data_IF_042476804120
#
_entry.id   IF_042476804120
#
_cell.length_a   1.000
_cell.length_b   1.000
_cell.length_c   1.000
_cell.angle_alpha   90.00
_cell.angle_beta   90.00
_cell.angle_gamma   90.00
#
_symmetry.space_group_name_H-M   'P 1'
#
loop_
_entity.id
_entity.type
_entity.pdbx_description
1 polymer ?
#
# COMPACT_ATOMS: atom_id res chain seq x y z
N UNK A 1 -20.25 -24.09 7.33
CA UNK A 1 -21.55 -24.19 8.27
C UNK A 1 -22.80 -23.28 7.27
N UNK A 2 -22.50 -23.25 5.29
CA UNK A 2 -23.21 -23.03 4.96
C UNK A 2 -24.51 -23.42 3.77
N UNK A 3 -23.96 -24.58 3.71
CA UNK A 3 -24.61 -25.77 2.76
C UNK A 3 -26.14 -26.07 3.48
N UNK A 4 -26.23 -26.00 4.54
CA UNK A 4 -27.95 -26.25 5.17
C UNK A 4 -28.93 -25.33 4.98
N UNK A 5 -28.89 -24.12 5.04
CA UNK A 5 -29.46 -22.93 4.89
C UNK A 5 -29.87 -22.91 3.21
N UNK A 6 -28.86 -23.41 2.07
CA UNK A 6 -29.08 -23.40 0.88
C UNK A 6 -30.64 -23.85 0.29
N UNK A 7 -30.60 -25.34 1.19
CA UNK A 7 -31.27 -26.40 0.86
C UNK A 7 -33.04 -26.05 1.20
N UNK A 8 -33.10 -25.26 2.65
CA UNK A 8 -34.30 -24.48 3.34
C UNK A 8 -34.76 -23.32 2.63
N UNK A 9 -33.88 -22.50 2.62
CA UNK A 9 -34.33 -20.93 1.85
C UNK A 9 -34.11 -20.70 0.39
N UNK A 10 -35.45 -20.18 0.33
CA UNK A 10 -35.03 -19.99 -0.84
C UNK A 10 -35.05 -18.19 -1.25
N UNK A 11 -33.18 -17.86 -1.69
CA UNK A 11 -32.83 -16.91 -1.79
C UNK A 11 -33.11 -15.65 -3.25
N UNK A 12 -33.80 -16.00 -4.20
CA UNK A 12 -34.48 -15.72 -5.08
C UNK A 12 -36.14 -14.97 -4.63
N UNK A 13 -36.65 -15.95 -3.76
CA UNK A 13 -38.51 -15.46 -2.82
C UNK A 13 -37.64 -14.31 -1.97
N UNK A 14 -36.53 -14.95 -1.15
CA UNK A 14 -36.14 -13.65 0.20
C UNK A 14 -35.66 -12.25 -0.70
N UNK A 15 -35.45 -12.31 -2.40
CA UNK A 15 -35.04 -11.01 -2.94
C UNK A 15 -36.14 -10.52 -3.64
N UNK A 16 -37.54 -11.64 -3.66
CA UNK A 16 -38.59 -10.85 -4.68
C UNK A 16 -37.89 -10.85 -6.01
N UNK A 17 -37.21 -11.72 -6.42
CA UNK A 17 -36.50 -11.64 -7.77
C UNK A 17 -36.80 -13.09 -8.39
N UNK A 18 -37.24 -13.03 -9.64
CA UNK A 18 -37.01 -14.40 -10.49
C UNK A 18 -35.57 -15.11 -10.67
N UNK A 19 -35.40 -16.40 -11.21
CA UNK A 19 -34.09 -16.87 -11.34
C UNK A 19 -33.03 -15.94 -12.28
N UNK A 20 -33.37 -16.10 -13.38
CA UNK A 20 -33.21 -14.71 -14.53
C UNK A 20 -32.83 -13.30 -14.31
N UNK A 21 -32.96 -13.33 -13.34
CA UNK A 21 -32.69 -11.64 -12.51
C UNK A 21 -31.31 -10.99 -12.79
N UNK A 22 -31.44 -10.01 -13.29
CA UNK A 22 -29.47 -9.59 -14.11
C UNK A 22 -28.97 -9.02 -12.42
N UNK A 23 -27.81 -8.83 -12.77
CA UNK A 23 -27.24 -8.22 -11.30
C UNK A 23 -27.56 -6.82 -11.20
N UNK A 24 -28.09 -5.98 -12.08
CA UNK A 24 -28.46 -4.51 -11.45
C UNK A 24 -29.80 -4.82 -11.04
N UNK A 25 -30.76 -5.67 -11.73
CA UNK A 25 -32.05 -5.49 -11.14
C UNK A 25 -32.04 -6.39 -9.49
N UNK A 26 -30.92 -7.06 -9.29
CA UNK A 26 -30.61 -8.18 -7.76
C UNK A 26 -30.27 -7.16 -6.57
N UNK A 27 -28.89 -6.26 -7.24
CA UNK A 27 -28.98 -4.97 -6.45
C UNK A 27 -29.91 -4.19 -6.14
N UNK A 28 -30.49 -3.81 -7.02
CA UNK A 28 -31.19 -2.72 -7.08
C UNK A 28 -32.65 -3.60 -5.95
N UNK A 29 -33.12 -4.83 -5.87
CA UNK A 29 -34.01 -5.33 -5.00
C UNK A 29 -33.37 -5.53 -3.56
N UNK A 30 -31.93 -5.70 -3.68
CA UNK A 30 -31.47 -5.80 -2.40
C UNK A 30 -31.36 -4.26 -1.60
N UNK A 31 -31.09 -3.32 -2.42
CA UNK A 31 -31.03 -2.26 -1.53
C UNK A 31 -32.37 -1.78 -1.40
N UNK A 32 -33.53 -1.92 -1.97
CA UNK A 32 -35.00 -1.68 -1.59
C UNK A 32 -35.04 -2.83 -0.24
N UNK A 33 -34.38 -3.44 -0.17
CA UNK A 33 -35.07 -4.50 0.93
C UNK A 33 -33.95 -4.30 2.17
N UNK A 34 -33.08 -4.02 2.01
CA UNK A 34 -31.57 -3.34 3.06
C UNK A 34 -32.37 -2.34 3.50
N UNK A 35 -32.32 -1.44 3.04
CA UNK A 35 -33.20 0.21 3.59
C UNK A 35 -34.21 0.13 4.22
N UNK A 36 -35.29 -1.05 3.87
CA UNK A 36 -36.77 -1.05 5.04
C UNK A 36 -36.66 -2.22 6.16
N UNK A 37 -36.02 -2.84 6.21
CA UNK A 37 -35.83 -3.56 7.24
C UNK A 37 -34.07 -3.07 8.03
N UNK A 38 -33.63 -2.22 7.70
CA UNK A 38 -32.21 -1.44 8.49
C UNK A 38 -32.61 -1.19 10.05
N UNK A 39 -31.49 -1.96 10.52
CA UNK A 39 -31.81 -1.92 12.29
C UNK A 39 -31.38 -0.07 12.57
N UNK A 40 -31.18 1.13 12.00
CA UNK A 40 -31.10 1.98 12.48
C UNK A 40 -32.51 2.46 12.10
N UNK A 41 -33.04 1.89 11.05
CA UNK A 41 -34.73 2.37 10.84
C UNK A 41 -36.08 1.82 11.86
N UNK A 42 -35.31 0.49 12.48
CA UNK A 42 -36.03 -0.21 13.30
C UNK A 42 -35.66 -0.71 14.41
N UNK A 43 -35.16 0.47 15.56
CA UNK A 43 -34.37 -0.45 16.60
C UNK A 43 -34.81 -1.24 17.57
N UNK A 44 -34.35 -2.16 17.89
CA UNK A 44 -35.04 -2.95 18.95
C UNK A 44 -35.94 -3.93 18.00
N UNK A 45 -36.60 -4.02 16.47
CA UNK A 45 -37.39 -5.09 16.10
C UNK A 45 -36.71 -6.25 15.27
N UNK A 46 -36.39 -7.43 16.20
CA UNK A 46 -36.30 -8.80 16.34
C UNK A 46 -36.43 -9.22 14.49
N UNK A 47 -37.81 -8.59 14.31
CA UNK A 47 -38.13 -9.14 13.04
C UNK A 47 -37.50 -8.76 11.62
N UNK A 48 -37.17 -7.55 11.61
CA UNK A 48 -36.80 -6.46 11.00
C UNK A 48 -35.34 -7.10 10.80
N UNK A 49 -34.91 -7.07 11.39
CA UNK A 49 -33.33 -7.91 12.03
C UNK A 49 -33.17 -9.13 11.28
N UNK A 50 -33.68 -9.95 11.82
CA UNK A 50 -33.89 -11.00 10.72
C UNK A 50 -33.95 -11.10 9.65
N UNK A 51 -35.12 -10.29 9.39
CA UNK A 51 -35.09 -10.08 8.32
C UNK A 51 -34.12 -9.24 7.05
N UNK A 52 -33.48 -8.89 7.80
CA UNK A 52 -32.12 -7.88 6.78
C UNK A 52 -31.35 -9.15 7.10
N UNK A 53 -30.62 -9.39 7.96
CA UNK A 53 -29.88 -10.88 7.90
C UNK A 53 -29.90 -11.68 6.65
N UNK A 54 -31.56 -12.17 6.72
CA UNK A 54 -31.94 -13.49 5.28
C UNK A 54 -31.90 -12.34 3.80
N UNK A 55 -32.25 -11.27 4.04
CA UNK A 55 -32.11 -9.89 2.58
C UNK A 55 -30.07 -10.24 2.56
N UNK A 56 -29.41 -10.05 3.41
CA UNK A 56 -27.99 -9.99 2.94
C UNK A 56 -27.16 -11.21 2.82
N UNK A 57 -27.36 -12.36 3.19
CA UNK A 57 -27.15 -13.67 3.14
C UNK A 57 -27.63 -14.13 1.37
N UNK A 58 -28.92 -13.61 0.76
CA UNK A 58 -29.44 -14.07 -0.46
C UNK A 58 -28.70 -13.30 -1.18
N UNK A 59 -28.45 -12.33 -0.92
CA UNK A 59 -28.01 -11.12 -1.63
C UNK A 59 -26.10 -11.60 -1.87
N UNK A 60 -25.73 -11.97 -1.05
CA UNK A 60 -23.85 -12.28 -0.68
C UNK A 60 -24.11 -13.68 -1.79
N UNK A 61 -24.59 -14.45 -1.73
CA UNK A 61 -24.75 -15.45 -2.29
C UNK A 61 -24.72 -15.48 -3.34
N UNK A 62 -26.19 -14.76 -3.99
CA UNK A 62 -26.52 -14.69 -5.52
C UNK A 62 -25.95 -13.36 -6.11
N UNK A 63 -25.02 -12.31 -5.75
CA UNK A 63 -24.38 -11.52 -6.19
C UNK A 63 -23.00 -12.16 -7.00
N UNK A 64 -22.83 -13.09 -5.82
CA UNK A 64 -21.23 -13.99 -6.68
C UNK A 64 -21.43 -15.16 -8.34
N UNK A 65 -20.75 -14.57 -9.44
CA UNK A 65 -21.23 -15.95 -10.37
C UNK A 65 -20.93 -17.11 -10.24
N UNK A 66 -20.49 -17.34 -9.09
CA UNK A 66 -19.92 -19.11 -8.31
C UNK A 66 -20.96 -19.52 -7.83
N UNK A 67 -20.98 -18.46 -6.30
CA UNK A 67 -22.16 -19.00 -5.42
C UNK A 67 -23.46 -19.45 -5.94
N UNK A 68 -23.81 -18.31 -6.90
CA UNK A 68 -25.23 -18.41 -7.98
C UNK A 68 -25.35 -20.14 -8.64
N UNK A 69 -24.20 -19.95 -8.99
CA UNK A 69 -24.17 -21.13 -10.01
C UNK A 69 -24.22 -22.86 -8.89
N UNK A 70 -23.72 -22.63 -7.76
CA UNK A 70 -23.64 -24.08 -7.16
C UNK A 70 -24.92 -23.66 -5.77
N UNK A 71 -25.54 -22.46 -5.65
CA UNK A 71 -26.85 -22.43 -5.44
C UNK A 71 -27.94 -23.25 -6.25
N UNK A 72 -27.95 -22.31 -7.16
CA UNK A 72 -28.44 -23.55 -8.13
C UNK A 72 -28.57 -24.63 -8.46
N UNK A 73 -27.37 -25.38 -8.73
CA UNK A 73 -27.10 -26.30 -8.27
C UNK A 73 -27.50 -27.78 -7.61
N UNK A 74 -27.30 -26.99 -6.46
CA UNK A 74 -28.23 -27.59 -5.41
C UNK A 74 -29.68 -27.61 -4.94
N UNK A 75 -30.40 -26.14 -5.45
CA UNK A 75 -31.58 -26.27 -5.61
C UNK A 75 -32.36 -27.15 -6.58
N UNK A 76 -31.13 -27.13 -7.20
CA UNK A 76 -31.58 -28.30 -8.45
C UNK A 76 -31.81 -30.03 -8.14
N UNK A 77 -30.60 -30.14 -7.54
CA UNK A 77 -30.89 -31.36 -6.52
C UNK A 77 -32.06 -31.59 -5.59
N UNK A 78 -31.96 -30.93 -5.03
CA UNK A 78 -32.99 -31.07 -3.74
C UNK A 78 -34.48 -31.18 -3.87
N UNK A 79 -34.99 -30.59 -5.97
CA UNK A 79 -36.29 -29.89 -5.75
C UNK A 79 -36.97 -31.64 -6.37
N UNK A 80 -36.16 -32.50 -6.83
CA UNK A 80 -36.54 -33.98 -7.07
C UNK A 80 -36.32 -35.55 -7.06
N UNK A 81 -35.96 -35.90 -5.78
CA UNK A 81 -35.08 -36.99 -5.38
C UNK A 81 -36.14 -37.12 -4.33
N UNK A 82 -37.30 -37.62 -4.13
CA UNK A 82 -37.33 -39.14 -3.33
C UNK A 82 -36.10 -39.78 -3.70
N UNK A 83 -35.44 -39.77 -2.66
CA UNK A 83 -35.05 -41.48 -2.69
C UNK A 83 -35.99 -41.80 -2.04
N UNK A 84 -35.95 -43.07 -2.66
CA UNK A 84 -37.30 -44.52 -2.12
C UNK A 84 -36.15 -45.21 -1.18
N UNK A 85 -36.07 -45.35 0.12
CA UNK A 85 -35.11 -45.71 0.78
C UNK A 85 -35.73 -47.35 0.58
N UNK A 86 -35.03 -47.72 -0.44
CA UNK A 86 -35.43 -49.73 -0.50
C UNK A 86 -33.90 -50.03 0.09
N UNK A 87 -33.89 -50.82 1.09
CA UNK A 87 -32.64 -52.19 1.40
C UNK A 87 -31.68 -51.90 2.26
N UNK A 88 -32.13 -51.89 2.91
CA UNK A 88 -31.27 -52.80 4.39
C UNK A 88 -29.79 -52.10 4.63
N UNK A 89 -29.23 -51.89 5.84
CA UNK A 89 -28.39 -51.70 6.75
C UNK A 89 -27.18 -51.13 6.92
N UNK A 90 -27.03 -49.85 7.75
CA UNK A 90 -25.75 -49.66 7.76
C UNK A 90 -26.03 -47.97 8.26
N UNK A 91 -25.62 -47.95 9.93
CA UNK A 91 -25.37 -46.99 10.34
C UNK A 91 -24.60 -45.29 9.63
N UNK A 92 -25.18 -44.06 9.54
CA UNK A 92 -24.76 -42.78 9.99
C UNK A 92 -23.68 -42.59 8.87
N UNK A 93 -23.84 -41.66 7.71
CA UNK A 93 -22.86 -41.30 6.93
C UNK A 93 -24.27 -40.06 6.49
N UNK A 94 -23.76 -39.15 7.02
CA UNK A 94 -24.09 -37.83 6.44
C UNK A 94 -23.89 -37.38 5.71
N UNK A 95 -24.87 -36.54 5.16
CA UNK A 95 -24.72 -36.10 3.34
C UNK A 95 -23.39 -34.87 3.73
N UNK A 96 -22.37 -34.60 4.23
CA UNK A 96 -21.14 -34.63 4.63
C UNK A 96 -20.13 -35.43 3.43
N UNK A 97 -20.63 -36.44 4.11
CA UNK A 97 -19.42 -37.90 3.33
C UNK A 97 -19.87 -37.87 1.94
N UNK A 98 -21.06 -37.73 1.62
CA UNK A 98 -21.14 -37.61 -0.09
C UNK A 98 -20.97 -36.18 -0.74
N UNK A 99 -21.19 -35.24 0.07
CA UNK A 99 -20.51 -34.21 -0.59
C UNK A 99 -19.33 -34.07 -0.85
N UNK A 100 -18.55 -34.63 0.41
CA UNK A 100 -17.05 -34.22 0.16
C UNK A 100 -16.27 -35.38 -0.46
N UNK A 101 -17.20 -36.62 -0.37
CA UNK A 101 -16.69 -37.49 -1.88
C UNK A 101 -17.19 -36.88 -2.96
N UNK A 102 -17.93 -36.26 -3.13
CA UNK A 102 -18.43 -35.63 -4.66
C UNK A 102 -17.65 -34.36 -4.79
N UNK A 103 -16.95 -33.73 -3.83
CA UNK A 103 -16.32 -32.65 -4.38
C UNK A 103 -15.25 -31.86 -3.71
N UNK A 104 -14.54 -32.97 -2.59
CA UNK A 104 -14.06 -33.18 -1.73
C UNK A 104 -12.77 -33.98 -2.01
N UNK A 105 -12.50 -34.09 -3.44
CA UNK A 105 -11.71 -35.02 -3.79
C UNK A 105 -11.01 -36.64 -3.12
N UNK A 106 -12.09 -37.53 -4.34
CA UNK A 106 -11.81 -38.33 -3.88
C UNK A 106 -12.04 -39.55 -5.20
N UNK A 107 -11.58 -39.65 -6.58
CA UNK A 107 -11.57 -40.60 -7.53
C UNK A 107 -13.13 -41.30 -7.77
N UNK A 108 -13.49 -41.05 -8.95
CA UNK A 108 -13.64 -42.42 -9.80
C UNK A 108 -13.76 -41.39 -11.72
N UNK A 109 -12.62 -41.75 -12.39
CA UNK A 109 -12.78 -41.49 -13.93
C UNK A 109 -13.36 -40.15 -14.63
N UNK A 110 -12.23 -39.22 -15.12
CA UNK A 110 -12.04 -38.19 -15.81
C UNK A 110 -11.45 -37.05 -15.41
N UNK A 111 -9.94 -37.23 -15.44
CA UNK A 111 -8.63 -36.40 -14.79
C UNK A 111 -8.97 -35.05 -15.76
N UNK A 112 -9.65 -33.80 -15.48
CA UNK A 112 -9.75 -32.76 -15.76
C UNK A 112 -8.93 -32.45 -14.53
N UNK A 113 -7.78 -32.23 -14.13
CA UNK A 113 -6.63 -31.28 -13.65
C UNK A 113 -7.40 -29.43 -13.83
N UNK A 114 -8.34 -29.70 -13.07
CA UNK A 114 -8.42 -27.95 -13.14
C UNK A 114 -7.03 -26.95 -13.02
N UNK A 115 -7.01 -26.25 -13.64
CA UNK A 115 -6.08 -25.58 -13.97
C UNK A 115 -5.45 -24.60 -12.77
N UNK A 116 -4.54 -25.20 -12.39
CA UNK A 116 -3.84 -24.46 -10.68
C UNK A 116 -2.92 -22.92 -11.24
N UNK A 117 -3.39 -22.10 -10.54
CA UNK A 117 -2.41 -20.91 -10.53
C UNK A 117 -1.10 -20.96 -9.86
N UNK A 118 -0.36 -20.76 -10.61
CA UNK A 118 0.93 -20.89 -10.31
C UNK A 118 1.40 -20.30 -8.86
N UNK A 119 2.40 -20.41 -8.54
CA UNK A 119 2.94 -19.77 -6.98
C UNK A 119 3.41 -18.09 -7.37
N UNK A 120 3.45 -17.40 -6.35
CA UNK A 120 3.98 -16.37 -6.25
C UNK A 120 5.68 -16.50 -6.16
N UNK A 121 6.14 -15.77 -6.76
CA UNK A 121 7.72 -15.52 -6.43
C UNK A 121 7.48 -14.37 -5.78
N UNK A 122 8.45 -14.16 -4.51
CA UNK A 122 8.93 -12.60 -3.94
C UNK A 122 10.33 -12.84 -4.01
N UNK A 123 11.11 -11.49 -4.61
CA UNK A 123 12.57 -11.06 -4.44
C UNK A 123 12.52 -9.61 -3.85
N UNK A 124 14.42 -9.68 -4.00
CA UNK A 124 14.35 -7.89 -3.87
C UNK A 124 15.41 -7.33 -4.74
N UNK A 125 15.23 -5.86 -4.94
CA UNK A 125 16.23 -5.21 -5.84
C UNK A 125 16.51 -4.42 -4.84
N UNK A 126 18.13 -3.34 -5.32
CA UNK A 126 18.35 -2.28 -4.88
C UNK A 126 18.48 -1.55 -6.11
N UNK A 127 17.55 -0.28 -5.63
CA UNK A 127 17.79 0.96 -6.11
C UNK A 127 18.73 2.18 -6.13
N UNK A 128 19.16 3.08 -7.08
CA UNK A 128 20.04 4.32 -6.52
C UNK A 128 19.19 5.25 -5.72
N UNK A 129 19.64 6.36 -4.94
CA UNK A 129 18.79 7.46 -4.39
C UNK A 129 18.01 7.85 -5.55
N UNK A 130 19.02 8.47 -6.26
CA UNK A 130 19.11 8.77 -7.71
C UNK A 130 17.82 8.31 -8.54
N UNK A 131 17.33 7.66 -8.85
CA UNK A 131 16.99 6.29 -9.69
C UNK A 131 15.57 6.48 -9.26
N UNK A 132 15.41 5.95 -7.56
CA UNK A 132 13.97 6.24 -6.49
C UNK A 132 13.23 7.64 -6.81
N UNK A 133 13.83 8.41 -7.05
CA UNK A 133 13.57 9.82 -7.48
C UNK A 133 12.63 10.27 -8.58
N UNK A 134 13.53 9.74 -9.53
CA UNK A 134 13.11 9.88 -10.65
C UNK A 134 12.44 8.53 -11.53
N UNK A 135 12.31 7.98 -11.13
CA UNK A 135 12.50 6.69 -11.70
C UNK A 135 12.75 5.80 -12.27
N UNK A 136 12.78 4.90 -12.85
CA UNK A 136 13.91 4.08 -13.57
C UNK A 136 13.54 2.52 -14.04
N UNK A 137 13.89 2.15 -15.00
CA UNK A 137 14.07 0.73 -15.33
C UNK A 137 15.11 -0.37 -15.09
N UNK A 138 14.48 -1.06 -14.21
CA UNK A 138 15.76 -2.34 -13.96
C UNK A 138 15.16 -3.76 -14.93
N UNK A 139 16.34 -4.52 -14.53
CA UNK A 139 16.31 -6.17 -15.39
C UNK A 139 16.77 -7.17 -14.60
N UNK A 140 15.83 -7.57 -14.53
CA UNK A 140 15.71 -8.69 -13.01
C UNK A 140 15.80 -10.20 -14.19
N UNK A 141 16.74 -11.20 -13.74
CA UNK A 141 16.45 -12.56 -14.15
C UNK A 141 15.92 -13.09 -12.97
N UNK A 142 14.08 -13.90 -13.38
CA UNK A 142 13.23 -14.38 -12.42
C UNK A 142 13.41 -15.54 -13.53
N UNK A 143 13.89 -16.79 -12.47
CA UNK A 143 13.57 -18.49 -13.25
C UNK A 143 14.00 -18.60 -14.40
N UNK A 144 15.80 -17.75 -14.51
CA UNK A 144 16.83 -18.11 -15.63
C UNK A 144 15.85 -17.25 -16.89
N UNK A 145 14.59 -16.03 -16.94
CA UNK A 145 14.05 -15.07 -17.85
C UNK A 145 14.00 -14.21 -17.82
N UNK A 146 14.62 -13.43 -18.23
CA UNK A 146 15.01 -11.54 -18.22
C UNK A 146 13.63 -10.99 -18.02
N UNK A 147 13.34 -10.39 -16.91
CA UNK A 147 12.06 -9.33 -16.56
C UNK A 147 12.26 -8.16 -16.53
N UNK A 148 11.67 -6.96 -17.18
CA UNK A 148 11.98 -5.70 -17.04
C UNK A 148 10.71 -4.81 -16.22
N UNK A 149 11.21 -4.26 -15.50
CA UNK A 149 10.68 -3.67 -13.93
C UNK A 149 10.53 -2.52 -14.51
N UNK A 150 9.45 -1.96 -14.70
CA UNK A 150 9.50 -0.07 -14.38
C UNK A 150 9.00 0.07 -12.87
N UNK A 151 10.39 1.04 -12.50
CA UNK A 151 10.33 1.57 -10.99
C UNK A 151 9.63 3.14 -11.37
N UNK A 152 8.63 3.24 -10.63
CA UNK A 152 8.01 4.70 -10.96
C UNK A 152 8.91 5.42 -9.88
N UNK A 153 8.59 6.91 -10.18
CA UNK A 153 9.05 8.35 -9.74
C UNK A 153 8.53 8.39 -8.55
N UNK A 154 9.62 8.51 -7.11
CA UNK A 154 9.24 8.42 -5.74
C UNK A 154 9.04 7.38 -5.37
N UNK A 155 9.36 6.22 -5.70
CA UNK A 155 9.45 4.85 -5.11
C UNK A 155 9.98 4.96 -3.75
N UNK A 156 9.39 4.16 -2.86
CA UNK A 156 9.90 4.52 -1.21
C UNK A 156 11.11 3.12 -0.75
N UNK A 157 11.88 3.50 0.00
CA UNK A 157 12.30 1.99 0.57
C UNK A 157 11.51 1.36 0.88
N UNK A 158 11.67 -0.40 0.69
CA UNK A 158 10.16 -1.33 1.21
C UNK A 158 9.28 -1.37 0.40
N UNK A 159 8.95 -0.40 -0.41
CA UNK A 159 7.73 -0.65 -1.51
C UNK A 159 7.60 -1.80 -1.86
N UNK A 160 6.84 -2.51 -2.31
CA UNK A 160 6.40 -3.74 -3.04
C UNK A 160 5.94 -3.32 -4.77
N UNK A 161 6.51 -3.31 -5.56
CA UNK A 161 6.18 -4.12 -6.94
C UNK A 161 5.38 -5.19 -7.27
N UNK A 162 4.58 -5.42 -7.56
CA UNK A 162 3.82 -6.71 -8.05
C UNK A 162 4.19 -6.14 -9.75
N UNK A 163 4.39 -7.61 -10.43
CA UNK A 163 4.21 -7.95 -12.16
C UNK A 163 3.08 -9.23 -11.76
N UNK A 164 2.29 -8.96 -12.61
CA UNK A 164 1.23 -9.86 -13.04
C UNK A 164 1.91 -10.82 -13.69
N UNK A 165 1.47 -11.99 -13.49
CA UNK A 165 1.68 -13.60 -14.38
C UNK A 165 3.24 -13.72 -14.46
N UNK A 166 4.32 -12.95 -13.87
CA UNK A 166 5.98 -13.20 -14.03
C UNK A 166 6.28 -14.11 -12.82
N UNK A 167 5.18 -14.65 -12.33
CA UNK A 167 5.83 -15.71 -11.14
C UNK A 167 5.94 -17.33 -11.25
N UNK A 168 5.92 -18.43 -10.48
CA UNK A 168 5.94 -19.44 -11.18
C UNK A 168 5.05 -20.12 -12.15
N UNK A 169 5.49 -20.65 -13.31
CA UNK A 169 4.47 -21.33 -14.08
C UNK A 169 3.86 -22.15 -13.82
N UNK A 170 2.19 -22.65 -13.93
CA UNK A 170 1.26 -23.28 -13.53
C UNK A 170 1.57 -24.72 -13.92
N UNK A 171 1.67 -25.60 -12.74
CA UNK A 171 2.21 -26.89 -13.22
C UNK A 171 1.03 -27.29 -14.53
N UNK A 172 -0.09 -27.08 -14.49
CA UNK A 172 -1.32 -27.94 -15.35
C UNK A 172 -2.00 -26.90 -16.07
N UNK A 173 -1.12 -26.04 -16.75
CA UNK A 173 -1.86 -25.11 -17.88
C UNK A 173 -2.67 -23.97 -17.75
N UNK A 174 -2.87 -23.54 -16.05
CA UNK A 174 -3.42 -22.58 -15.75
C UNK A 174 -2.56 -20.97 -15.71
N UNK A 175 -2.55 -20.17 -15.21
CA UNK A 175 -1.87 -18.86 -15.26
C UNK A 175 -0.63 -18.88 -14.16
N UNK A 176 -0.15 -18.02 -14.86
CA UNK A 176 1.35 -18.38 -14.15
C UNK A 176 1.28 -17.25 -12.56
N UNK A 177 2.15 -17.23 -11.66
CA UNK A 177 1.95 -16.79 -10.25
C UNK A 177 2.66 -15.19 -10.70
N UNK A 178 2.38 -14.59 -10.05
CA UNK A 178 2.78 -12.71 -9.56
C UNK A 178 4.11 -12.92 -9.09
N UNK A 179 5.18 -11.97 -9.67
CA UNK A 179 6.23 -11.54 -9.17
C UNK A 179 5.74 -10.32 -8.25
N UNK A 180 6.90 -10.36 -7.07
CA UNK A 180 6.48 -9.24 -5.81
C UNK A 180 8.04 -8.78 -6.05
N UNK A 181 8.27 -7.93 -6.35
CA UNK A 181 9.53 -7.41 -6.07
C UNK A 181 9.48 -6.12 -4.67
N UNK A 182 10.38 -6.55 -4.17
CA UNK A 182 10.26 -5.19 -2.61
C UNK A 182 11.95 -4.47 -2.86
N UNK A 183 11.49 -3.22 -3.14
CA UNK A 183 12.57 -2.04 -3.62
C UNK A 183 13.41 -2.07 -2.08
N UNK A 184 14.75 -1.48 -2.28
CA UNK A 184 15.36 -1.49 -1.51
C UNK A 184 16.05 -0.58 -2.08
N UNK A 185 16.16 0.87 -1.54
CA UNK A 185 16.48 2.58 -1.97
C UNK A 185 18.15 2.25 -1.29
N UNK A 186 19.23 2.88 -1.95
CA UNK A 186 20.44 2.91 -1.34
C UNK A 186 20.21 4.43 -0.84
N UNK A 187 21.42 4.24 0.46
CA UNK A 187 20.94 5.75 0.68
C UNK A 187 21.98 6.53 -0.05
N UNK A 188 21.71 7.69 -0.39
CA UNK A 188 22.60 9.01 -0.69
C UNK A 188 23.89 9.24 0.18
N UNK A 189 25.16 10.12 -0.11
CA UNK A 189 25.77 10.48 0.89
C UNK A 189 25.50 12.20 1.17
N UNK A 190 24.91 12.77 0.34
CA UNK A 190 24.52 14.07 0.35
C UNK A 190 23.01 14.70 0.81
N UNK A 191 22.25 13.70 -0.08
CA UNK A 191 20.90 14.03 -0.39
C UNK A 191 20.06 12.86 1.03
N UNK A 192 19.41 12.99 1.30
CA UNK A 192 17.99 12.07 2.13
C UNK A 192 16.64 12.69 1.66
N UNK A 193 15.53 11.86 2.00
CA UNK A 193 14.47 11.76 1.37
C UNK A 193 13.72 12.69 2.67
N UNK A 194 12.37 12.96 2.66
CA UNK A 194 11.70 13.59 3.70
C UNK A 194 10.07 13.69 3.05
N UNK A 195 9.57 12.66 2.81
CA UNK A 195 7.99 12.34 1.99
C UNK A 195 8.90 12.58 0.67
N UNK A 196 8.10 14.23 0.00
CA UNK A 196 8.32 14.03 -1.55
C UNK A 196 9.03 15.03 -1.70
N UNK A 197 9.85 15.84 -0.63
CA UNK A 197 10.54 16.54 -0.50
C UNK A 197 12.03 15.90 -0.43
N UNK A 198 13.34 16.40 -0.99
CA UNK A 198 14.73 16.27 -1.00
C UNK A 198 15.46 16.74 0.40
N UNK A 199 16.26 16.24 0.94
CA UNK A 199 17.06 17.67 2.45
C UNK A 199 18.13 17.36 1.82
N UNK A 200 19.02 18.53 1.95
CA UNK A 200 20.70 18.63 1.45
C UNK A 200 21.05 19.52 2.95
N UNK A 201 22.24 19.32 3.68
CA UNK A 201 22.61 20.35 4.19
C UNK A 201 23.67 20.91 3.48
N UNK A 202 23.82 22.45 4.14
CA UNK A 202 24.34 22.96 2.81
C UNK A 202 25.57 23.73 3.97
N UNK A 203 27.23 23.58 4.16
CA UNK A 203 27.87 24.01 4.63
C UNK A 203 28.21 25.52 4.45
N UNK A 204 27.59 26.37 5.21
CA UNK A 204 28.30 27.66 5.36
C UNK A 204 29.22 28.54 5.94
N UNK A 205 29.89 29.37 5.62
CA UNK A 205 30.97 30.50 6.25
C UNK A 205 30.38 30.69 7.35
N UNK A 206 30.90 31.56 8.51
CA UNK A 206 30.10 31.58 9.45
C UNK A 206 29.75 33.63 9.20
N UNK A 207 31.33 34.54 8.27
CA UNK A 207 30.79 35.33 7.55
C UNK A 207 29.75 35.27 6.22
N UNK A 208 29.71 34.21 5.48
CA UNK A 208 28.65 34.12 4.84
C UNK A 208 27.11 34.23 5.44
N UNK A 209 27.16 33.75 6.94
CA UNK A 209 25.92 33.02 7.33
C UNK A 209 25.33 34.56 7.93
N UNK A 210 26.41 35.63 8.88
CA UNK A 210 26.15 37.22 8.82
C UNK A 210 25.67 37.88 7.90
N UNK A 211 27.24 38.11 7.39
CA UNK A 211 26.60 39.05 6.29
C UNK A 211 26.08 38.65 4.55
N UNK A 212 25.06 37.88 5.29
CA UNK A 212 24.92 37.00 3.83
C UNK A 212 25.01 36.62 2.35
N UNK A 213 25.20 36.18 1.82
CA UNK A 213 26.10 35.11 0.36
C UNK A 213 24.88 34.68 -0.45
N UNK A 214 25.30 34.24 -1.65
CA UNK A 214 25.24 33.62 -2.78
C UNK A 214 25.35 32.23 -3.00
N UNK A 215 25.35 31.45 -2.95
CA UNK A 215 25.70 30.42 -2.38
C UNK A 215 25.18 28.95 -3.84
N UNK A 216 25.94 28.13 -3.80
CA UNK A 216 25.39 27.48 -5.66
C UNK A 216 25.51 25.86 -4.36
N UNK A 217 24.19 25.30 -4.91
CA UNK A 217 23.36 24.18 -3.91
C UNK A 217 23.14 23.55 -4.88
N UNK A 218 23.68 21.91 -4.60
CA UNK A 218 23.28 20.96 -5.64
C UNK A 218 22.21 20.64 -5.80
N UNK A 219 21.74 19.79 -6.82
CA UNK A 219 19.76 19.64 -7.03
C UNK A 219 20.22 18.13 -7.60
N UNK A 220 19.19 17.56 -7.84
CA UNK A 220 19.13 16.06 -7.89
C UNK A 220 19.43 15.98 -9.34
N UNK A 221 19.60 15.58 -10.23
CA UNK A 221 19.44 15.27 -11.68
C UNK A 221 19.60 16.92 -12.67
N UNK A 222 19.99 17.85 -12.12
CA UNK A 222 20.17 18.93 -12.73
C UNK A 222 21.05 20.11 -12.53
N UNK A 223 21.52 21.27 -13.24
CA UNK A 223 22.64 22.17 -12.23
C UNK A 223 22.70 22.99 -11.21
N UNK A 224 23.22 23.04 -10.82
CA UNK A 224 23.17 23.78 -9.22
C UNK A 224 22.54 24.72 -9.21
N UNK A 225 22.06 24.89 -8.23
CA UNK A 225 21.00 26.16 -8.30
C UNK A 225 21.47 27.40 -7.29
N UNK A 226 21.42 28.81 -7.84
CA UNK A 226 21.55 30.06 -6.66
C UNK A 226 21.15 30.01 -5.51
N UNK A 227 21.75 29.58 -4.69
CA UNK A 227 20.77 30.29 -3.35
C UNK A 227 20.62 31.36 -2.33
N UNK A 228 20.39 32.51 -2.06
CA UNK A 228 20.47 33.67 -1.00
C UNK A 228 20.32 33.08 0.30
N UNK A 229 21.61 33.18 0.38
CA UNK A 229 21.59 33.13 2.40
C UNK A 229 21.34 34.76 3.08
N UNK A 230 20.08 34.86 3.56
CA UNK A 230 20.00 36.37 4.39
C UNK A 230 20.86 36.54 5.13
N UNK A 231 21.45 37.99 5.33
CA UNK A 231 22.31 38.43 6.58
C UNK A 231 21.40 38.10 7.83
N UNK A 232 22.40 37.20 8.64
CA UNK A 232 22.19 36.88 10.18
C UNK A 232 21.24 35.65 10.05
N UNK A 233 21.32 34.61 9.48
CA UNK A 233 20.80 33.62 9.19
C UNK A 233 21.49 32.36 9.97
N UNK A 234 20.30 32.04 11.12
CA UNK A 234 20.90 31.25 11.99
C UNK A 234 21.68 30.02 11.59
N UNK A 235 21.94 28.97 12.19
CA UNK A 235 22.40 27.67 12.35
C UNK A 235 20.95 27.32 12.03
N UNK A 236 20.74 25.62 11.08
CA UNK A 236 20.10 25.13 11.15
C UNK A 236 18.62 25.31 10.26
N UNK A 237 19.13 27.05 10.07
CA UNK A 237 17.42 27.24 9.00
C UNK A 237 17.69 26.55 7.59
N UNK A 238 16.59 26.38 7.14
CA UNK A 238 15.85 25.41 6.07
C UNK A 238 15.57 26.76 4.93
N UNK A 239 15.71 26.47 4.07
CA UNK A 239 15.90 27.45 2.62
C UNK A 239 15.21 26.18 1.59
N UNK A 240 14.13 26.47 1.03
CA UNK A 240 13.32 25.83 0.19
C UNK A 240 13.38 26.52 -1.25
N UNK A 241 14.19 25.35 -2.39
CA UNK A 241 14.07 25.47 -3.50
C UNK A 241 12.70 25.06 -4.11
N UNK A 242 11.72 25.68 -4.71
CA UNK A 242 10.39 24.88 -5.31
C UNK A 242 10.70 23.99 -6.61
N UNK A 243 9.86 22.78 -6.44
CA UNK A 243 10.07 21.77 -7.44
C UNK A 243 11.26 21.20 -7.63
N UNK A 244 12.06 20.78 -6.48
CA UNK A 244 13.86 20.19 -6.82
C UNK A 244 13.77 18.90 -6.03
N UNK A 245 12.18 18.50 -5.45
CA UNK A 245 11.93 17.18 -4.62
C UNK A 245 11.93 16.22 -6.01
N UNK A 246 11.07 15.58 -4.79
CA UNK A 246 10.73 14.15 -5.92
C UNK A 246 9.30 14.35 -7.09
N UNK A 247 9.99 14.02 -8.41
CA UNK A 247 8.75 14.36 -9.42
C UNK A 247 7.83 13.57 -9.44
N UNK A 248 6.46 13.77 -9.19
CA UNK A 248 5.31 12.78 -9.35
C UNK A 248 4.65 13.62 -10.36
N UNK A 249 3.75 13.18 -11.09
CA UNK A 249 2.63 13.10 -12.10
C UNK A 249 2.17 14.02 -11.94
N UNK A 250 1.45 14.36 -11.03
CA UNK A 250 0.61 15.11 -10.04
C UNK A 250 0.90 15.96 -9.34
N UNK A 251 2.12 16.62 -8.76
CA UNK A 251 2.96 17.54 -7.50
C UNK A 251 4.15 17.35 -8.04
N UNK A 252 5.05 18.34 -7.64
CA UNK A 252 6.72 18.28 -7.52
C UNK A 252 6.76 18.69 -6.01
N UNK A 253 7.81 17.67 -5.52
CA UNK A 253 8.48 17.80 -4.03
C UNK A 253 9.30 19.57 -4.28
N UNK A 254 10.17 20.01 -3.25
CA UNK A 254 10.84 20.84 -3.17
C UNK A 254 12.44 20.26 -2.41
N UNK A 255 13.54 21.18 -2.47
CA UNK A 255 14.80 20.70 -2.23
C UNK A 255 14.68 21.89 -0.45
N UNK A 256 15.07 21.06 -0.03
CA UNK A 256 15.43 21.80 1.68
C UNK A 256 16.76 21.61 1.86
N UNK A 257 17.18 22.76 1.48
CA UNK A 257 18.19 23.17 1.89
C UNK A 257 18.64 23.72 3.54
N UNK A 258 19.16 22.87 4.56
CA UNK A 258 19.35 23.40 5.87
C UNK A 258 20.87 23.54 5.44
N UNK A 259 21.23 24.99 6.16
CA UNK A 259 22.30 25.81 6.43
C UNK A 259 22.87 25.14 7.51
N UNK A 260 24.55 25.17 7.67
CA UNK A 260 25.43 24.11 8.74
C UNK A 260 26.05 25.27 8.62
N UNK A 261 26.37 25.97 9.82
CA UNK A 261 27.63 26.60 9.99
C UNK A 261 29.16 26.03 9.80
N UNK A 262 29.82 26.34 9.33
CA UNK A 262 31.20 25.42 9.35
C UNK A 262 32.40 26.16 10.22
N UNK A 263 32.70 25.56 11.27
CA UNK A 263 33.82 26.50 12.10
C UNK A 263 34.94 25.58 11.64
N UNK A 264 36.11 26.31 10.99
CA UNK A 264 37.28 25.96 10.63
C UNK A 264 37.94 25.44 11.55
N UNK A 265 38.26 24.36 11.57
CA UNK A 265 39.36 23.72 12.32
C UNK A 265 40.68 24.26 12.80
N UNK A 266 41.21 25.06 11.53
CA UNK A 266 42.39 26.25 11.88
C UNK A 266 42.38 27.38 11.69
N UNK A 267 42.62 28.45 11.97
CA UNK A 267 43.13 30.05 11.90
C UNK A 267 44.22 30.34 11.78
N UNK A 268 44.51 31.49 11.14
CA UNK A 268 45.64 32.02 11.55
C UNK A 268 45.79 32.95 12.47
N UNK A 269 47.14 33.27 13.10
CA UNK A 269 47.31 34.87 14.01
C UNK A 269 46.36 35.86 14.02
N UNK A 270 46.46 36.15 12.76
CA UNK A 270 45.96 37.49 11.96
C UNK A 270 43.86 37.28 12.08
N UNK A 271 44.13 35.88 11.67
CA UNK A 271 42.12 35.98 11.50
C UNK A 271 41.99 35.74 13.18
N UNK A 272 42.74 35.08 14.06
CA UNK A 272 42.43 35.40 15.67
C UNK A 272 42.25 36.72 16.19
N UNK A 273 42.89 37.45 16.07
CA UNK A 273 42.94 38.96 16.47
C UNK A 273 42.03 39.46 15.71
N UNK A 274 41.19 39.36 14.55
CA UNK A 274 40.31 39.92 14.22
C UNK A 274 38.82 39.26 14.37
N UNK A 275 39.08 38.02 14.62
CA UNK A 275 37.83 37.28 15.63
C UNK A 275 37.85 37.90 16.76
N UNK A 276 38.71 38.18 17.81
CA UNK A 276 38.68 38.61 19.05
C UNK A 276 37.67 40.08 18.94
N UNK A 277 38.91 40.84 17.95
CA UNK A 277 37.89 42.49 17.53
C UNK A 277 36.44 42.43 17.24
N UNK A 278 36.11 41.31 17.05
CA UNK A 278 34.71 41.44 16.52
C UNK A 278 33.88 40.54 17.45
N UNK A 279 34.28 40.08 18.46
CA UNK A 279 33.29 39.39 19.45
C UNK A 279 33.88 41.02 20.93
N UNK A 280 34.67 41.57 20.54
CA UNK A 280 34.72 42.77 21.28
C UNK A 280 33.53 44.08 20.82
N UNK A 281 32.57 43.72 19.81
CA UNK A 281 32.04 44.89 19.42
C UNK A 281 30.78 44.00 19.31
N UNK A 282 30.67 42.97 19.87
CA UNK A 282 28.78 42.31 19.87
C UNK A 282 28.72 42.29 21.05
N UNK A 283 27.49 43.06 21.12
CA UNK A 283 26.56 42.92 22.59
C UNK A 283 26.44 41.62 23.30
N UNK A 284 27.58 41.79 24.46
CA UNK A 284 27.18 41.02 25.43
C UNK A 284 25.91 40.27 25.98
N UNK A 285 25.68 39.26 25.08
CA UNK A 285 24.49 38.39 25.55
C UNK A 285 25.12 36.75 26.22
N UNK A 286 24.73 36.63 27.22
CA UNK A 286 24.99 35.17 27.36
C UNK A 286 23.77 33.95 26.43
N UNK A 287 24.32 33.48 25.63
CA UNK A 287 23.55 32.68 24.54
C UNK A 287 23.07 31.42 25.79
N UNK A 288 23.37 31.41 27.04
CA UNK A 288 23.18 30.22 27.52
C UNK A 288 22.36 30.41 28.58
N UNK A 289 22.29 32.16 28.97
CA UNK A 289 21.55 32.51 30.22
C UNK A 289 20.17 31.82 30.41
N UNK A 290 19.69 31.27 29.37
CA UNK A 290 18.47 30.52 29.79
C UNK A 290 18.16 28.84 29.60
N UNK A 291 19.54 28.71 29.36
CA UNK A 291 19.43 27.13 29.36
C UNK A 291 19.24 26.32 30.54
N UNK A 292 19.75 26.54 31.62
CA UNK A 292 19.62 26.38 32.59
C UNK A 292 18.27 26.18 33.52
N UNK A 293 17.64 27.57 33.18
CA UNK A 293 16.00 27.63 33.57
C UNK A 293 14.85 26.49 32.76
N UNK A 294 14.88 26.84 31.73
CA UNK A 294 14.07 25.74 30.38
C UNK A 294 14.99 24.34 30.51
N UNK A 295 15.99 24.01 31.42
CA UNK A 295 16.19 22.45 31.81
C UNK A 295 15.33 22.35 32.44
N UNK A 296 14.97 23.01 33.82
CA UNK A 296 13.75 22.71 35.20
C UNK A 296 14.99 22.44 36.20
N UNK A 297 16.15 22.62 35.97
CA UNK A 297 17.25 22.48 37.04
C UNK A 297 17.22 23.74 38.12
N UNK A 298 16.20 24.90 37.86
CA UNK A 298 16.24 26.00 39.06
C UNK A 298 15.17 25.79 39.45
#
# INVERSE_FOLDING_TARGET
MASQDWIEKDFYKILGVTKGVSDADLKKAYRKLAKANHPDLHPGNQAAESRFKDVSEAYDVLSDVTERKEYDAVRAMGGGARFQAGGRGGQGGGFEDVFSNFFGGGGVGGGGFAPQRGQDLTTSSSVDFIDSIHGTNIKLTVSGKPVTLKVPAGIQDGQKLKLKGKGQPSPNGGQAGDLVVTIKVRPHPVFTRDGDNVRVVVPVTFAEAVLGAIISVPVLGGEPVKLKVAPGTPNGRTLRVKGKGVQHESHQGDLLASVDILVPNRISKKAEEALRAFDSEIPVEDPRATLISRAGLL
#
